data_IF_941807514993
#
_entry.id   IF_941807514993
#
_cell.length_a   1.000
_cell.length_b   1.000
_cell.length_c   1.000
_cell.angle_alpha   90.00
_cell.angle_beta   90.00
_cell.angle_gamma   90.00
#
_symmetry.space_group_name_H-M   'P 1'
#
loop_
_entity.id
_entity.type
_entity.pdbx_description
1 polymer ?
#
# COMPACT_ATOMS: atom_id res chain seq x y z
N UNK A 1 -6.98 -5.40 29.29
CA UNK A 1 -6.73 -5.23 27.65
C UNK A 1 -5.89 -4.20 27.42
N UNK A 2 -4.66 -3.87 28.08
CA UNK A 2 -3.66 -3.13 27.86
C UNK A 2 -2.60 -3.84 27.67
N UNK A 3 -2.47 -3.91 26.32
CA UNK A 3 -0.59 -4.92 25.78
C UNK A 3 -0.62 -3.91 24.86
N UNK A 4 0.68 -4.33 24.77
CA UNK A 4 1.56 -3.50 23.74
C UNK A 4 1.22 -4.54 22.34
N UNK A 5 0.68 -5.96 22.66
CA UNK A 5 0.36 -6.79 21.70
C UNK A 5 -0.28 -6.35 20.26
N UNK A 6 -1.61 -5.41 20.61
CA UNK A 6 -2.46 -4.79 20.15
C UNK A 6 -1.82 -3.80 18.69
N UNK A 7 -0.50 -3.11 19.26
CA UNK A 7 -0.07 -1.86 18.82
C UNK A 7 0.86 -2.81 17.67
N UNK A 8 1.43 -3.98 17.95
CA UNK A 8 2.31 -4.20 17.22
C UNK A 8 1.72 -5.17 15.96
N UNK A 9 0.35 -5.91 16.32
CA UNK A 9 0.14 -6.82 15.56
C UNK A 9 -0.94 -5.54 14.29
N UNK A 10 -1.19 -4.29 14.45
CA UNK A 10 -1.99 -3.82 14.16
C UNK A 10 -0.74 -3.14 12.60
N UNK A 11 0.79 -2.82 13.66
CA UNK A 11 2.10 -2.28 12.92
C UNK A 11 2.21 -3.64 12.09
N UNK A 12 2.05 -4.49 12.25
CA UNK A 12 2.44 -5.87 11.27
C UNK A 12 1.45 -5.99 10.66
N UNK A 13 0.49 -6.42 10.79
CA UNK A 13 -1.40 -6.46 9.60
C UNK A 13 -0.59 -5.47 8.29
N UNK A 14 -0.56 -3.71 9.05
CA UNK A 14 -0.45 -2.57 8.16
C UNK A 14 0.65 -2.34 7.21
N UNK A 15 1.83 -2.41 7.97
CA UNK A 15 3.10 -1.84 7.55
C UNK A 15 3.63 -2.97 6.50
N UNK A 16 3.16 -4.39 6.88
CA UNK A 16 4.15 -5.76 6.23
C UNK A 16 3.43 -6.30 5.50
N UNK A 17 2.02 -6.90 6.02
CA UNK A 17 1.18 -7.71 5.59
C UNK A 17 0.52 -6.71 4.35
N UNK A 18 -0.09 -6.21 4.81
CA UNK A 18 -0.43 -5.35 3.27
C UNK A 18 0.45 -4.45 3.10
N UNK A 19 1.64 -4.30 4.03
CA UNK A 19 2.47 -3.58 3.09
C UNK A 19 2.37 -2.01 2.86
N UNK A 20 1.02 -1.43 3.79
CA UNK A 20 1.33 0.03 3.30
C UNK A 20 2.08 0.49 4.34
N UNK A 21 3.36 1.29 4.55
CA UNK A 21 3.76 2.38 5.30
C UNK A 21 4.46 3.88 4.85
N UNK A 22 3.97 4.55 5.59
CA UNK A 22 5.06 5.90 5.56
C UNK A 22 6.71 5.43 5.65
N UNK A 23 7.46 6.58 4.57
CA UNK A 23 8.63 6.34 4.32
C UNK A 23 8.89 7.69 4.35
N UNK A 24 10.13 8.32 4.54
CA UNK A 24 10.56 9.35 4.60
C UNK A 24 10.28 10.17 3.03
N UNK A 25 10.66 9.70 1.53
CA UNK A 25 10.10 10.06 0.65
C UNK A 25 8.60 9.47 0.09
N UNK A 26 7.72 9.24 1.03
CA UNK A 26 7.01 8.89 0.34
C UNK A 26 5.83 7.97 1.43
N UNK A 27 4.91 6.99 0.38
CA UNK A 27 4.23 6.44 0.56
C UNK A 27 4.69 5.08 0.33
N UNK A 28 5.11 4.09 0.94
CA UNK A 28 5.23 2.58 0.32
C UNK A 28 4.80 1.23 0.40
N UNK A 29 4.40 0.77 -1.06
CA UNK A 29 3.69 -0.16 -0.72
C UNK A 29 3.96 -1.41 -1.56
N UNK A 30 4.09 -2.80 -0.50
CA UNK A 30 5.16 -3.65 -0.61
C UNK A 30 4.02 -4.63 -0.10
N UNK A 31 2.70 -5.10 -0.60
CA UNK A 31 2.16 -6.43 -0.11
C UNK A 31 3.01 -7.64 -0.12
N UNK A 32 2.39 -8.45 0.87
CA UNK A 32 3.22 -9.72 1.30
C UNK A 32 1.75 -10.81 1.50
N UNK A 33 0.77 -10.77 0.81
CA UNK A 33 -0.73 -11.29 1.73
C UNK A 33 -0.87 -12.33 1.09
N UNK A 34 -1.58 -13.32 2.08
CA UNK A 34 -1.73 -15.15 1.69
C UNK A 34 -2.02 -14.78 0.42
N UNK A 35 -1.60 -16.46 -0.31
CA UNK A 35 -1.81 -16.64 -1.69
C UNK A 35 -3.03 -16.89 -1.95
N UNK A 36 -3.63 -16.94 -0.89
CA UNK A 36 -5.34 -17.76 -1.32
C UNK A 36 -6.23 -16.11 -1.32
N UNK A 37 -5.36 -15.03 -1.15
CA UNK A 37 -6.05 -13.86 -0.94
C UNK A 37 -6.19 -13.55 -2.47
N UNK A 38 -7.26 -12.80 -3.18
CA UNK A 38 -7.51 -12.46 -4.53
C UNK A 38 -7.03 -11.12 -4.60
N UNK A 39 -7.06 -10.11 -3.46
CA UNK A 39 -6.68 -9.02 -3.39
C UNK A 39 -7.40 -8.23 -2.09
N UNK A 40 -7.00 -7.26 -2.20
CA UNK A 40 -7.50 -6.34 -1.01
C UNK A 40 -8.05 -4.77 -1.75
N UNK A 41 -8.58 -4.39 -0.88
CA UNK A 41 -8.55 -2.37 -1.39
C UNK A 41 -8.52 -1.68 0.49
N UNK A 42 -7.72 -0.85 0.36
CA UNK A 42 -7.63 0.08 1.17
C UNK A 42 -7.36 1.47 0.95
N UNK A 43 -7.84 2.22 1.82
CA UNK A 43 -7.59 3.68 2.26
C UNK A 43 -6.88 4.45 3.25
N UNK A 44 -5.84 4.93 2.43
CA UNK A 44 -4.74 5.42 3.32
C UNK A 44 -4.32 6.90 3.58
N UNK A 45 -4.60 7.89 4.67
CA UNK A 45 -4.88 8.94 4.78
C UNK A 45 -3.17 9.15 5.39
N UNK A 46 -2.57 10.02 4.30
CA UNK A 46 -1.24 9.59 4.46
C UNK A 46 -0.48 11.67 3.81
N UNK A 47 -0.23 12.22 5.25
CA UNK A 47 0.15 13.79 4.87
C UNK A 47 -0.98 14.57 4.14
N UNK A 48 -1.92 14.45 4.66
CA UNK A 48 -3.49 15.00 4.54
C UNK A 48 -3.64 14.56 2.36
N UNK A 49 -3.11 13.81 2.23
CA UNK A 49 -3.85 12.72 0.86
C UNK A 49 -4.68 11.76 1.00
N UNK A 50 -5.78 11.69 0.41
CA UNK A 50 -6.08 9.76 0.29
C UNK A 50 -5.46 9.45 -0.30
N UNK A 51 -4.94 7.77 -0.34
CA UNK A 51 -4.84 6.86 -1.46
C UNK A 51 -5.36 6.03 -1.40
N UNK A 52 -6.02 6.00 -1.95
CA UNK A 52 -7.10 4.79 -2.60
C UNK A 52 -6.36 3.48 -3.21
N UNK A 53 -6.30 2.43 -2.48
CA UNK A 53 -4.87 1.09 -3.31
C UNK A 53 -6.22 0.41 -3.28
N UNK A 54 -5.73 -0.28 -4.40
CA UNK A 54 -6.45 -1.54 -4.88
C UNK A 54 -5.59 -2.36 -5.37
N UNK A 55 -5.77 -3.63 -4.74
CA UNK A 55 -4.46 -4.46 -4.59
C UNK A 55 -4.93 -5.75 -5.69
N UNK A 56 -4.33 -6.53 -6.29
CA UNK A 56 -4.80 -7.99 -6.75
C UNK A 56 -3.68 -8.31 -6.97
N UNK A 57 -4.28 -10.11 -7.28
CA UNK A 57 -3.16 -11.15 -7.28
C UNK A 57 -3.49 -11.76 -8.60
N UNK A 58 -2.74 -11.40 -9.28
CA UNK A 58 -2.70 -12.10 -11.30
C UNK A 58 -1.41 -13.34 -11.08
N UNK A 59 -0.57 -13.64 -10.31
CA UNK A 59 0.27 -14.80 -10.20
C UNK A 59 0.63 -15.42 -8.66
N UNK A 60 1.18 -15.93 -8.82
CA UNK A 60 1.98 -17.06 -7.54
C UNK A 60 3.05 -16.47 -6.33
N UNK A 61 3.55 -15.50 -7.06
CA UNK A 61 4.73 -14.53 -6.51
C UNK A 61 4.10 -13.92 -5.69
N UNK A 62 4.80 -12.49 -5.30
CA UNK A 62 4.89 -11.41 -4.74
C UNK A 62 5.73 -10.01 -5.10
N UNK A 63 5.96 -10.28 -6.26
CA UNK A 63 6.70 -9.08 -7.25
C UNK A 63 5.02 -8.33 -7.24
N UNK A 64 5.25 -6.67 -6.97
CA UNK A 64 4.26 -5.82 -6.85
C UNK A 64 5.20 -4.92 -8.68
N UNK A 65 3.94 -5.07 -8.89
CA UNK A 65 3.74 -3.41 -10.24
C UNK A 65 2.47 -2.78 -9.67
N UNK A 66 3.26 -1.30 -10.05
CA UNK A 66 2.44 -0.12 -9.03
C UNK A 66 1.90 0.76 -10.27
N UNK A 67 0.77 1.30 -10.63
CA UNK A 67 0.38 2.42 -11.19
C UNK A 67 -0.11 3.21 -10.29
N UNK A 68 0.10 4.48 -10.25
CA UNK A 68 -0.24 5.52 -9.64
C UNK A 68 -0.97 6.46 -10.66
N UNK A 69 -2.12 7.15 -10.64
CA UNK A 69 -3.05 7.62 -11.52
C UNK A 69 -2.65 7.05 -12.85
N UNK A 70 -3.10 5.86 -12.88
CA UNK A 70 -2.85 4.89 -13.88
C UNK A 70 -1.52 5.03 -14.65
N UNK A 71 -0.60 5.65 -14.31
CA UNK A 71 0.40 5.38 -14.70
C UNK A 71 1.96 4.44 -14.11
N UNK A 72 2.44 3.82 -14.74
CA UNK A 72 3.40 2.61 -13.89
C UNK A 72 4.63 3.44 -13.42
N UNK A 73 4.63 3.29 -12.15
CA UNK A 73 6.20 3.70 -11.81
C UNK A 73 7.11 2.47 -11.44
N UNK A 74 8.58 3.12 -11.39
CA UNK A 74 9.16 2.09 -11.09
C UNK A 74 9.58 1.96 -9.51
N UNK A 75 10.00 0.71 -8.80
CA UNK A 75 9.93 0.76 -7.07
C UNK A 75 8.59 0.46 -6.59
N UNK A 76 8.76 0.72 -5.32
CA UNK A 76 7.34 0.55 -4.54
C UNK A 76 6.96 2.19 -3.59
N UNK A 77 7.80 3.14 -3.57
CA UNK A 77 7.13 4.28 -3.21
C UNK A 77 6.74 5.34 -3.56
N UNK A 78 5.77 5.47 -3.59
CA UNK A 78 4.91 6.75 -3.99
C UNK A 78 5.16 8.04 -3.21
N UNK A 79 5.69 9.03 -4.37
CA UNK A 79 5.85 10.14 -3.80
C UNK A 79 4.80 11.37 -3.47
N UNK A 80 5.12 12.42 -2.91
CA UNK A 80 4.10 12.72 -2.32
C UNK A 80 3.90 13.58 -3.64
N UNK A 81 2.31 14.12 -4.04
CA UNK A 81 1.90 14.21 -5.08
C UNK A 81 2.13 16.35 -5.09
N UNK A 82 2.05 16.56 -6.50
CA UNK A 82 2.12 18.19 -6.03
C UNK A 82 1.16 18.46 -5.37
N UNK A 83 1.12 19.80 -4.95
CA UNK A 83 0.55 20.76 -3.94
C UNK A 83 -1.25 20.70 -4.77
N UNK A 84 -2.02 20.62 -3.97
CA UNK A 84 -3.02 20.98 -4.19
C UNK A 84 -3.88 18.96 -4.50
N UNK A 85 -3.53 18.35 -4.90
CA UNK A 85 -3.86 17.16 -5.18
C UNK A 85 -4.73 16.50 -3.44
N UNK A 86 -5.67 16.22 -3.61
CA UNK A 86 -5.78 15.33 -2.77
C UNK A 86 -6.45 13.81 -2.21
N UNK A 87 -6.39 13.42 -3.44
CA UNK A 87 -6.34 11.80 -3.30
C UNK A 87 -5.73 11.06 -4.80
N UNK A 88 -5.04 9.88 -4.55
CA UNK A 88 -4.35 9.26 -5.33
C UNK A 88 -4.96 7.74 -5.99
N UNK A 89 -4.73 7.55 -6.62
CA UNK A 89 -4.86 6.55 -7.16
C UNK A 89 -4.18 5.01 -7.71
N UNK A 90 -4.25 4.39 -6.67
CA UNK A 90 -3.30 3.29 -6.81
C UNK A 90 -3.78 2.06 -7.09
N UNK A 91 -3.50 1.25 -8.14
CA UNK A 91 -3.26 0.01 -8.12
C UNK A 91 -1.97 -0.86 -8.42
N UNK A 92 -2.14 -2.11 -8.03
CA UNK A 92 -1.34 -2.77 -7.49
C UNK A 92 -1.31 -4.40 -8.08
N UNK A 93 -0.62 -4.84 -9.11
CA UNK A 93 -0.87 -6.29 -9.87
C UNK A 93 0.42 -7.01 -9.07
N UNK A 94 -0.14 -8.12 -8.06
CA UNK A 94 0.55 -9.02 -7.56
C UNK A 94 1.18 -10.40 -8.64
N UNK A 95 2.46 -10.31 -9.15
CA UNK A 95 2.71 -11.33 -9.59
C UNK A 95 3.68 -12.23 -9.15
#
# INVERSE_FOLDING_TARGET
>A
WLTGAAAWNFIAITNYILGIRPVYNGLCISPIIPKNWPGFKATRIFRNVKYQISVERVGIGNKSIIYVNDKKIDGNVIPLPPLGIKEVIIKVKIT
#
